data_IF_735116062384
#
_entry.id   IF_735116062384
#
_cell.length_a   1.000
_cell.length_b   1.000
_cell.length_c   1.000
_cell.angle_alpha   90.00
_cell.angle_beta   90.00
_cell.angle_gamma   90.00
#
_symmetry.space_group_name_H-M   'P 1'
#
loop_
_entity.id
_entity.type
_entity.pdbx_description
1 polymer ?
#
# COMPACT_ATOMS: atom_id res chain seq x y z
N UNK A 1 0.45 -28.08 -17.24
CA UNK A 1 -0.28 -28.09 -16.12
C UNK A 1 -1.22 -26.97 -16.21
N UNK A 2 -2.32 -27.03 -16.12
CA UNK A 2 -3.38 -25.66 -16.69
C UNK A 2 -3.55 -25.62 -15.16
N UNK A 3 -3.41 -24.30 -14.92
CA UNK A 3 -3.31 -23.36 -13.16
C UNK A 3 -4.78 -23.03 -13.56
N UNK A 4 -5.50 -23.58 -12.71
CA UNK A 4 -6.76 -23.21 -12.18
C UNK A 4 -7.15 -21.87 -12.30
N UNK A 5 -7.39 -20.58 -12.80
CA UNK A 5 -7.14 -18.92 -12.88
C UNK A 5 -8.64 -19.16 -11.58
N UNK A 6 -8.66 -18.91 -10.55
CA UNK A 6 -9.69 -18.34 -9.71
C UNK A 6 -10.45 -17.23 -10.70
N UNK A 7 -11.75 -17.80 -9.95
CA UNK A 7 -13.16 -16.93 -10.99
C UNK A 7 -13.02 -15.37 -10.62
N UNK A 8 -12.98 -15.42 -9.37
CA UNK A 8 -12.17 -14.07 -8.53
C UNK A 8 -11.21 -12.57 -9.18
N UNK A 9 -10.56 -13.68 -10.31
CA UNK A 9 -9.47 -12.97 -10.91
C UNK A 9 -9.82 -12.73 -12.72
N UNK A 10 -10.98 -12.99 -12.96
CA UNK A 10 -10.91 -12.84 -15.07
C UNK A 10 -11.50 -11.44 -14.67
N UNK A 11 -12.24 -10.88 -13.63
CA UNK A 11 -13.19 -9.65 -13.63
C UNK A 11 -12.19 -8.45 -13.07
N UNK A 12 -10.92 -8.64 -12.77
CA UNK A 12 -9.79 -7.91 -12.19
C UNK A 12 -9.03 -7.66 -13.55
N UNK A 13 -9.30 -6.50 -14.56
CA UNK A 13 -8.52 -5.68 -15.79
C UNK A 13 -7.44 -4.83 -14.88
N UNK A 14 -6.38 -5.03 -14.95
CA UNK A 14 -5.72 -3.70 -14.67
C UNK A 14 -5.17 -2.69 -16.18
N UNK A 15 -5.52 -2.02 -16.15
CA UNK A 15 -5.04 -0.72 -17.15
C UNK A 15 -3.66 0.07 -17.06
N UNK A 16 -2.82 -0.75 -17.95
CA UNK A 16 -1.58 -0.15 -17.90
C UNK A 16 -1.51 1.34 -18.73
N UNK A 17 -0.84 2.74 -17.99
CA UNK A 17 -0.60 3.52 -18.67
C UNK A 17 0.21 3.32 -19.92
N UNK A 18 -0.36 4.70 -20.82
CA UNK A 18 0.76 3.95 -21.77
C UNK A 18 1.73 5.34 -21.45
N UNK A 19 3.10 4.19 -22.60
CA UNK A 19 4.31 4.51 -22.68
C UNK A 19 4.49 6.23 -22.33
N UNK A 20 4.74 6.88 -21.60
CA UNK A 20 4.57 8.20 -21.88
C UNK A 20 5.23 9.01 -20.30
N UNK A 21 6.24 9.20 -20.44
CA UNK A 21 7.08 10.11 -19.49
C UNK A 21 6.21 10.46 -18.18
N UNK A 22 5.80 10.18 -17.06
CA UNK A 22 5.07 10.60 -16.06
C UNK A 22 5.86 11.98 -15.71
N UNK A 23 7.33 12.09 -15.85
CA UNK A 23 8.28 13.17 -15.02
C UNK A 23 7.64 14.43 -15.86
N UNK A 24 6.94 14.31 -17.03
CA UNK A 24 6.67 15.57 -17.56
C UNK A 24 5.42 16.68 -17.54
N UNK A 25 4.63 15.33 -16.36
CA UNK A 25 3.26 15.67 -16.57
C UNK A 25 2.90 16.19 -14.69
N UNK A 26 1.77 16.69 -14.40
CA UNK A 26 1.18 16.62 -13.14
C UNK A 26 0.47 15.85 -12.72
N UNK A 27 1.62 14.99 -12.00
CA UNK A 27 1.26 13.79 -11.57
C UNK A 27 0.02 13.43 -10.00
N UNK A 28 -1.04 13.60 -10.02
CA UNK A 28 -2.03 13.72 -8.87
C UNK A 28 -2.97 12.18 -9.17
N UNK A 29 -2.65 11.29 -9.35
CA UNK A 29 -2.98 10.08 -10.04
C UNK A 29 -2.37 8.66 -9.20
N UNK A 30 -1.44 9.18 -8.05
CA UNK A 30 -0.73 8.04 -7.39
C UNK A 30 -0.71 9.29 -5.90
N UNK A 31 -0.85 8.25 -4.97
CA UNK A 31 -0.65 9.12 -3.49
C UNK A 31 0.84 9.39 -3.29
N UNK A 32 1.71 9.85 -4.22
CA UNK A 32 3.31 9.90 -4.35
C UNK A 32 3.65 11.44 -3.94
N UNK A 33 4.92 11.54 -3.50
CA UNK A 33 5.94 12.75 -2.75
C UNK A 33 6.03 13.16 -4.44
N UNK A 34 5.84 14.56 -5.55
CA UNK A 34 6.44 15.14 -6.83
C UNK A 34 7.35 16.00 -6.92
N UNK A 35 7.41 16.82 -5.27
CA UNK A 35 8.37 17.85 -4.88
C UNK A 35 9.99 16.85 -4.53
N UNK A 36 10.88 17.22 -5.31
CA UNK A 36 12.55 16.84 -4.99
C UNK A 36 12.52 16.93 -3.28
N UNK A 37 13.32 16.11 -3.03
CA UNK A 37 14.00 16.08 -2.03
C UNK A 37 15.42 17.15 -1.61
N UNK A 38 15.17 18.07 -0.56
CA UNK A 38 16.96 19.05 -0.28
C UNK A 38 17.77 17.66 -0.73
N UNK A 39 19.05 18.36 -1.35
CA UNK A 39 20.12 18.54 -1.74
C UNK A 39 20.96 17.52 -0.73
N UNK A 40 20.97 18.37 0.70
CA UNK A 40 21.61 18.33 2.21
C UNK A 40 21.16 16.80 2.11
N UNK A 41 19.63 16.59 2.41
CA UNK A 41 18.88 15.26 2.59
C UNK A 41 19.31 14.01 1.83
N UNK A 42 19.41 14.39 0.77
CA UNK A 42 20.11 13.34 -0.38
C UNK A 42 21.64 13.18 -0.20
N UNK A 43 22.28 13.87 -0.02
CA UNK A 43 23.87 13.69 0.23
C UNK A 43 24.29 12.60 1.75
N UNK A 44 22.97 13.41 2.99
CA UNK A 44 23.24 12.46 4.05
C UNK A 44 22.73 11.25 3.82
N UNK A 45 22.12 10.69 2.88
CA UNK A 45 21.08 9.18 2.66
C UNK A 45 22.42 8.46 1.40
N UNK A 46 23.24 9.53 0.90
CA UNK A 46 24.27 8.52 0.47
C UNK A 46 25.31 8.50 1.09
N UNK A 47 25.60 9.36 2.37
CA UNK A 47 27.26 9.06 2.71
C UNK A 47 26.55 8.20 4.17
N UNK A 48 25.64 7.53 4.60
CA UNK A 48 25.41 7.06 5.66
C UNK A 48 24.63 5.60 4.76
N UNK A 49 24.49 5.18 3.57
CA UNK A 49 24.11 4.21 2.84
C UNK A 49 25.53 2.93 2.41
N UNK A 50 25.36 2.20 2.89
CA UNK A 50 26.69 0.81 3.11
C UNK A 50 25.82 -0.55 2.60
N UNK A 51 27.00 -1.12 1.81
CA UNK A 51 26.65 -2.19 0.88
C UNK A 51 25.61 -3.25 2.21
N UNK A 52 25.84 -3.14 2.76
CA UNK A 52 25.07 -4.40 4.04
C UNK A 52 23.11 -3.76 4.49
N UNK A 53 23.60 -2.58 4.17
CA UNK A 53 21.87 -2.26 3.71
C UNK A 53 21.28 -2.62 2.09
N UNK A 54 21.94 -2.73 1.50
CA UNK A 54 21.38 -3.48 0.17
C UNK A 54 21.59 -4.78 0.24
N UNK A 55 22.45 -5.29 0.94
CA UNK A 55 22.55 -7.08 0.51
C UNK A 55 22.12 -7.96 1.50
N UNK A 56 21.64 -7.37 2.72
CA UNK A 56 21.25 -8.07 4.19
C UNK A 56 19.95 -7.62 4.30
N UNK A 57 18.83 -8.58 4.88
CA UNK A 57 17.93 -8.34 5.66
C UNK A 57 18.40 -7.24 6.73
N UNK A 58 17.69 -6.20 6.67
CA UNK A 58 17.75 -5.33 7.65
C UNK A 58 16.99 -5.40 8.91
N UNK A 59 17.83 -5.21 9.90
CA UNK A 59 17.31 -5.08 11.39
C UNK A 59 16.57 -3.76 11.62
N UNK A 60 15.22 -4.38 11.73
CA UNK A 60 13.78 -3.32 11.96
C UNK A 60 13.33 -3.22 12.98
N UNK A 61 13.75 -3.41 14.30
CA UNK A 61 13.48 -3.39 15.45
C UNK A 61 14.03 -1.94 16.10
N UNK A 62 15.14 -0.83 15.99
CA UNK A 62 15.51 0.67 16.36
C UNK A 62 14.01 0.98 15.41
N UNK A 63 13.95 1.01 13.97
CA UNK A 63 12.69 1.30 13.35
C UNK A 63 11.35 1.69 14.77
N UNK A 64 11.14 0.04 14.83
CA UNK A 64 9.67 -0.18 15.23
C UNK A 64 9.77 0.77 16.90
N UNK A 65 10.96 0.41 17.52
CA UNK A 65 10.90 1.57 18.80
C UNK A 65 10.66 3.16 18.62
N UNK A 66 11.28 3.29 17.60
CA UNK A 66 11.26 5.11 17.29
C UNK A 66 9.87 4.97 16.83
N UNK A 67 9.19 4.63 16.13
CA UNK A 67 7.47 4.68 15.63
C UNK A 67 6.86 4.53 16.84
N UNK A 68 6.65 3.76 17.17
CA UNK A 68 6.40 3.35 18.83
C UNK A 68 6.32 4.81 19.88
N UNK A 69 7.58 4.64 20.01
CA UNK A 69 7.66 6.03 20.85
C UNK A 69 6.82 7.36 20.37
N UNK A 70 6.42 7.63 19.06
CA UNK A 70 6.04 8.54 18.38
C UNK A 70 4.47 8.08 18.49
N UNK A 71 4.10 7.59 18.26
CA UNK A 71 3.31 7.06 18.45
C UNK A 71 1.93 7.06 19.55
N UNK A 72 3.46 7.09 20.63
CA UNK A 72 2.98 6.86 22.09
C UNK A 72 1.90 4.97 21.90
N UNK A 73 2.59 4.35 21.83
CA UNK A 73 1.91 2.83 21.49
C UNK A 73 3.40 1.72 21.43
N UNK A 74 3.27 0.26 21.80
CA UNK A 74 3.89 -0.87 21.71
C UNK A 74 4.36 -0.62 20.90
N UNK A 75 5.58 -1.21 20.48
CA UNK A 75 5.78 -1.68 18.81
C UNK A 75 5.39 -3.23 18.64
N UNK A 76 4.71 -4.03 19.16
CA UNK A 76 3.96 -5.03 18.76
C UNK A 76 2.41 -4.98 18.78
N UNK A 77 2.11 -3.66 18.74
CA UNK A 77 1.18 -2.57 17.94
C UNK A 77 1.22 -1.81 16.48
N UNK A 78 2.55 -2.34 15.97
CA UNK A 78 3.04 -1.44 14.63
C UNK A 78 3.45 -3.11 13.80
N UNK A 79 2.40 -2.37 12.40
CA UNK A 79 3.15 -3.61 11.42
C UNK A 79 3.35 -2.64 10.89
N UNK A 80 5.29 -2.35 10.15
CA UNK A 80 5.83 -2.00 8.97
C UNK A 80 5.66 -2.81 7.59
N UNK A 81 5.02 -1.90 6.29
CA UNK A 81 4.70 -2.61 5.26
C UNK A 81 5.49 -1.22 4.10
N UNK A 82 5.62 -2.19 2.72
CA UNK A 82 6.17 -1.40 1.73
C UNK A 82 4.76 -0.61 1.30
N UNK A 83 4.11 0.16 1.92
CA UNK A 83 3.51 1.10 1.33
C UNK A 83 1.76 0.94 2.33
N UNK A 84 1.06 1.96 1.86
CA UNK A 84 -0.22 1.83 2.62
C UNK A 84 -1.06 0.04 1.83
N UNK A 85 -0.82 0.06 0.34
CA UNK A 85 -1.13 -0.89 -0.44
C UNK A 85 -1.51 -2.37 -0.04
N UNK A 86 0.25 -2.74 0.50
CA UNK A 86 0.98 -3.91 1.46
C UNK A 86 -0.02 -3.93 2.56
N UNK A 87 -0.40 -2.53 3.55
CA UNK A 87 -0.84 -2.88 4.48
C UNK A 87 -2.66 -3.08 4.50
N UNK A 88 -3.05 -2.71 3.73
CA UNK A 88 -4.76 -2.96 3.19
C UNK A 88 -4.65 -4.50 2.58
N UNK A 89 -3.81 -5.16 2.31
CA UNK A 89 -4.13 -6.09 1.37
C UNK A 89 -4.02 -6.98 2.65
N UNK A 90 -2.67 -7.01 3.68
CA UNK A 90 -3.01 -7.71 4.68
C UNK A 90 -4.20 -7.68 5.25
N UNK A 91 -4.11 -6.13 5.80
CA UNK A 91 -6.14 -6.42 6.55
C UNK A 91 -6.78 -7.64 5.54
N UNK A 92 -7.15 -7.58 4.77
CA UNK A 92 -7.90 -8.26 4.04
C UNK A 92 -7.62 -9.79 4.23
N UNK A 93 -5.90 -10.27 3.79
CA UNK A 93 -5.82 -11.40 3.91
C UNK A 93 -6.23 -12.09 5.18
N UNK A 94 -5.88 -11.08 6.29
CA UNK A 94 -5.86 -11.62 7.85
C UNK A 94 -7.55 -11.79 8.54
N UNK A 95 -8.71 -10.74 8.25
CA UNK A 95 -9.24 -10.71 8.85
C UNK A 95 -10.85 -10.81 7.74
N UNK A 96 -10.66 -10.98 6.62
CA UNK A 96 -11.47 -11.01 5.71
C UNK A 96 -11.75 -12.81 4.97
N UNK A 97 -12.79 -13.46 5.20
CA UNK A 97 -12.94 -15.00 4.61
C UNK A 97 -14.00 -14.69 3.60
N UNK A 98 -14.39 -15.43 2.49
CA UNK A 98 -15.65 -15.25 1.48
C UNK A 98 -16.76 -15.32 2.04
N UNK A 99 -17.22 -14.06 1.81
CA UNK A 99 -18.90 -13.55 1.99
C UNK A 99 -19.05 -12.81 3.51
N UNK A 100 -17.66 -12.63 3.79
CA UNK A 100 -17.97 -11.25 4.60
C UNK A 100 -18.06 -10.10 4.10
N UNK A 101 -18.56 -9.06 4.91
CA UNK A 101 -19.03 -7.62 4.48
C UNK A 101 -17.92 -7.13 4.60
N UNK A 102 -17.63 -6.09 3.97
CA UNK A 102 -16.93 -5.18 4.38
C UNK A 102 -17.43 -3.41 3.67
N UNK A 103 -17.51 -2.62 4.60
CA UNK A 103 -18.06 -1.40 4.29
C UNK A 103 -17.31 -0.31 4.39
N UNK A 104 -17.05 0.24 2.95
CA UNK A 104 -16.19 1.13 2.33
C UNK A 104 -16.90 2.49 2.39
N UNK A 105 -16.29 3.76 2.36
CA UNK A 105 -16.63 5.06 1.52
C UNK A 105 -16.72 4.88 0.06
N UNK A 106 -17.43 5.56 -0.70
CA UNK A 106 -17.46 5.81 -1.89
C UNK A 106 -17.23 7.06 -2.53
N UNK A 107 -16.37 8.23 -3.47
CA UNK A 107 -15.42 7.38 -3.93
C UNK A 107 -13.89 6.71 -2.56
N UNK A 108 -13.29 5.49 -3.07
CA UNK A 108 -12.34 4.94 -2.27
C UNK A 108 -11.32 4.67 -2.99
N UNK A 109 -10.18 4.77 -2.16
CA UNK A 109 -8.82 4.18 -2.79
C UNK A 109 -9.50 2.79 -3.73
N UNK A 110 -8.97 2.94 -5.21
CA UNK A 110 -9.41 1.98 -6.26
C UNK A 110 -8.78 0.20 -5.56
N UNK A 111 -7.86 0.06 -4.95
CA UNK A 111 -7.16 -1.12 -4.36
C UNK A 111 -8.09 -1.86 -3.34
N UNK A 112 -8.95 -1.05 -2.79
CA UNK A 112 -9.63 -1.98 -1.52
C UNK A 112 -10.94 -2.82 -2.59
N UNK A 113 -11.78 -1.99 -3.78
CA UNK A 113 -12.47 -3.06 -4.58
C UNK A 113 -11.82 -4.24 -5.10
N UNK A 114 -10.61 -4.19 -5.78
CA UNK A 114 -9.47 -5.08 -5.71
C UNK A 114 -9.56 -6.08 -5.05
N UNK A 115 -9.39 -5.96 -4.02
CA UNK A 115 -9.14 -6.91 -2.47
C UNK A 115 -10.30 -7.47 -2.25
N UNK A 116 -11.49 -6.50 -1.94
CA UNK A 116 -12.75 -6.89 -1.80
C UNK A 116 -12.96 -8.15 -3.04
N UNK A 117 -12.66 -7.99 -4.29
CA UNK A 117 -12.78 -9.31 -5.46
C UNK A 117 -12.27 -9.96 -4.78
N UNK A 118 -10.76 -9.67 -4.84
CA UNK A 118 -9.90 -11.09 -4.66
C UNK A 118 -10.31 -12.09 -3.48
N UNK A 119 -10.52 -11.25 -2.23
CA UNK A 119 -10.84 -12.03 -1.17
C UNK A 119 -12.58 -12.75 -1.02
N UNK A 120 -13.28 -12.38 -2.10
CA UNK A 120 -14.54 -12.71 -2.43
C UNK A 120 -15.61 -12.20 -1.07
N UNK A 121 -15.22 -10.48 -0.30
CA UNK A 121 -15.80 -10.36 0.17
C UNK A 121 -16.65 -9.37 -0.56
N UNK A 122 -17.94 -9.56 0.31
CA UNK A 122 -19.45 -8.27 0.10
C UNK A 122 -19.22 -6.92 -0.01
N UNK A 123 -18.52 -6.13 -0.52
CA UNK A 123 -18.55 -4.66 -0.07
C UNK A 123 -19.71 -3.81 -0.23
N UNK A 124 -20.31 -3.45 0.60
CA UNK A 124 -21.07 -2.17 0.71
C UNK A 124 -20.59 -0.86 1.13
N UNK A 125 -20.45 -0.58 0.31
CA UNK A 125 -20.35 1.34 -0.46
C UNK A 125 -21.33 2.25 0.15
N UNK A 126 -20.86 2.79 0.61
CA UNK A 126 -21.37 4.37 1.85
C UNK A 126 -20.90 5.32 0.77
N UNK A 127 -21.88 6.41 0.06
CA UNK A 127 -21.43 7.75 -0.26
C UNK A 127 -20.88 8.77 1.03
N UNK A 128 -20.35 9.46 0.29
CA UNK A 128 -19.77 10.76 1.00
C UNK A 128 -21.48 11.49 0.90
N UNK A 129 -21.46 12.29 1.74
CA UNK A 129 -22.80 12.98 1.95
C UNK A 129 -22.31 14.78 1.09
N UNK A 130 -22.99 15.30 0.04
CA UNK A 130 -22.88 16.24 -0.59
C UNK A 130 -22.33 17.94 0.32
N UNK A 131 -22.56 17.80 1.37
CA UNK A 131 -22.70 18.61 2.30
C UNK A 131 -21.57 19.08 2.64
#
# INVERSE_FOLDING_TARGET
MKFKKFKSLKSIKRKRNPLYSRLKKIRLEKNERVSEYNSNFLKKIKLNLKSEHISAYPEVEELYKVIAKKLSVTADMIVLTAGSDIAIKNCFELLISPGDEVITLNPTYGMVDIYSRLYQAKQIKNNYDKN
#
